data_IF_113628249436
#
_entry.id   IF_113628249436
#
_cell.length_a   1.000
_cell.length_b   1.000
_cell.length_c   1.000
_cell.angle_alpha   90.00
_cell.angle_beta   90.00
_cell.angle_gamma   90.00
#
_symmetry.space_group_name_H-M   'P 1'
#
loop_
_entity.id
_entity.type
_entity.pdbx_description
1 polymer ?
#
# COMPACT_ATOMS: atom_id res chain seq x y z
N UNK A 1 -31.00 6.59 51.79
CA UNK A 1 -29.48 6.93 51.86
C UNK A 1 -27.98 5.99 51.01
N UNK A 2 -28.59 4.39 50.76
CA UNK A 2 -27.86 3.81 49.41
C UNK A 2 -27.90 4.12 47.64
N UNK A 3 -29.13 4.73 47.84
CA UNK A 3 -29.56 4.70 46.35
C UNK A 3 -28.73 5.74 45.65
N UNK A 4 -28.54 7.01 45.94
CA UNK A 4 -27.59 8.28 45.71
C UNK A 4 -25.90 7.78 44.72
N UNK A 5 -25.53 6.64 45.82
CA UNK A 5 -23.97 6.91 45.50
C UNK A 5 -24.06 5.83 44.80
N UNK A 6 -24.94 4.97 44.39
CA UNK A 6 -24.83 3.97 43.33
C UNK A 6 -25.10 4.70 41.68
N UNK A 7 -25.77 5.45 41.80
CA UNK A 7 -25.78 6.42 40.97
C UNK A 7 -25.03 7.42 40.59
N UNK A 8 -24.26 7.65 41.38
CA UNK A 8 -23.18 8.56 41.34
C UNK A 8 -22.30 7.53 40.49
N UNK A 9 -21.80 6.40 41.11
CA UNK A 9 -20.56 5.30 40.73
C UNK A 9 -20.80 4.97 39.09
N UNK A 10 -21.99 5.03 38.58
CA UNK A 10 -22.45 4.07 37.46
C UNK A 10 -22.12 5.80 36.55
N UNK A 11 -22.78 7.00 36.93
CA UNK A 11 -22.26 7.80 36.20
C UNK A 11 -20.54 8.33 36.18
N UNK A 12 -20.22 8.26 37.04
CA UNK A 12 -18.65 7.98 36.82
C UNK A 12 -18.39 6.97 35.69
N UNK A 13 -18.07 5.81 36.12
CA UNK A 13 -17.74 4.83 35.32
C UNK A 13 -18.21 5.08 33.84
N UNK A 14 -19.35 5.36 33.33
CA UNK A 14 -19.96 5.99 31.90
C UNK A 14 -19.41 7.09 31.60
N UNK A 15 -18.76 8.39 32.31
CA UNK A 15 -17.70 9.76 31.80
C UNK A 15 -16.22 8.35 31.85
N UNK A 16 -15.62 7.76 32.63
CA UNK A 16 -14.75 7.20 31.95
C UNK A 16 -14.42 6.52 30.97
N UNK A 17 -15.54 5.78 30.60
CA UNK A 17 -16.01 4.76 29.37
C UNK A 17 -15.65 5.98 28.09
N UNK A 18 -16.80 7.59 28.48
CA UNK A 18 -16.62 8.32 27.22
C UNK A 18 -15.19 8.77 27.42
N UNK A 19 -14.69 9.01 28.22
CA UNK A 19 -13.22 9.63 27.73
C UNK A 19 -11.98 8.66 27.49
N UNK A 20 -12.48 7.41 27.74
CA UNK A 20 -11.29 6.35 27.35
C UNK A 20 -11.08 6.06 25.61
N UNK A 21 -12.96 6.28 25.18
CA UNK A 21 -13.13 6.24 23.42
C UNK A 21 -12.48 7.49 23.04
N UNK A 22 -13.00 8.48 23.81
CA UNK A 22 -12.65 9.99 22.80
C UNK A 22 -11.29 10.50 22.96
N UNK A 23 -10.07 9.36 23.72
CA UNK A 23 -8.65 9.22 23.98
C UNK A 23 -8.17 8.46 22.52
N UNK A 24 -9.04 7.16 22.63
CA UNK A 24 -8.59 6.21 21.33
C UNK A 24 -8.84 6.94 20.21
N UNK A 25 -9.97 7.65 19.80
CA UNK A 25 -10.14 8.03 18.62
C UNK A 25 -9.23 9.18 18.30
N UNK A 26 -8.94 10.37 19.41
CA UNK A 26 -7.84 11.07 19.30
C UNK A 26 -6.72 10.66 19.02
N UNK A 27 -6.17 9.68 19.30
CA UNK A 27 -4.91 9.00 19.21
C UNK A 27 -4.77 8.20 18.02
N UNK A 28 -5.91 7.24 17.79
CA UNK A 28 -5.64 7.08 16.15
C UNK A 28 -5.91 8.15 15.13
N UNK A 29 -6.69 9.10 15.37
CA UNK A 29 -6.79 10.44 14.49
C UNK A 29 -5.27 10.73 14.15
N UNK A 30 -4.73 11.20 14.84
CA UNK A 30 -3.48 11.53 15.38
C UNK A 30 -2.27 10.60 14.91
N UNK A 31 -2.15 9.71 14.52
CA UNK A 31 -1.50 8.18 13.66
C UNK A 31 -1.73 8.09 12.37
N UNK A 32 -3.47 8.16 12.07
CA UNK A 32 -3.83 8.05 10.61
C UNK A 32 -3.64 9.00 9.87
N UNK A 33 -3.56 10.03 10.34
CA UNK A 33 -3.68 11.41 9.53
C UNK A 33 -2.38 11.18 8.53
N UNK A 34 -2.71 11.29 7.31
CA UNK A 34 -1.49 11.17 6.56
C UNK A 34 -0.60 10.28 6.46
N UNK A 35 -1.59 9.01 7.10
CA UNK A 35 -0.45 7.94 7.80
C UNK A 35 0.87 7.27 6.37
N UNK A 36 -0.27 7.23 4.78
CA UNK A 36 0.64 7.23 3.78
C UNK A 36 1.82 7.95 3.33
N UNK A 37 1.80 9.21 3.92
CA UNK A 37 3.15 9.88 3.55
C UNK A 37 3.63 9.39 4.34
N UNK A 38 3.21 9.32 5.73
CA UNK A 38 4.00 8.88 6.98
C UNK A 38 4.95 7.72 6.89
N UNK A 39 4.34 7.12 6.22
CA UNK A 39 4.98 5.28 5.96
C UNK A 39 6.10 5.66 4.99
N UNK A 40 6.04 6.30 4.01
CA UNK A 40 6.94 6.38 2.59
C UNK A 40 7.90 7.52 3.23
N UNK A 41 7.79 8.75 4.06
CA UNK A 41 8.91 9.54 4.71
C UNK A 41 9.53 8.50 5.72
N UNK A 42 9.26 7.36 6.59
CA UNK A 42 9.83 6.82 7.39
C UNK A 42 10.87 5.75 6.67
N UNK A 43 10.70 5.39 5.68
CA UNK A 43 10.63 4.45 4.34
C UNK A 43 12.19 4.79 4.01
N UNK A 44 11.68 6.29 3.46
CA UNK A 44 13.10 7.14 2.90
C UNK A 44 13.87 7.35 4.09
N UNK A 45 13.45 7.66 5.01
CA UNK A 45 14.65 8.10 6.18
C UNK A 45 15.42 7.02 6.66
N UNK A 46 14.50 5.80 6.57
CA UNK A 46 15.57 4.41 6.91
C UNK A 46 16.06 4.27 6.22
N UNK A 47 15.75 3.77 4.75
CA UNK A 47 17.24 3.67 3.83
C UNK A 47 18.19 4.84 3.66
N UNK A 48 17.98 6.22 4.00
CA UNK A 48 18.87 7.19 3.85
C UNK A 48 20.02 7.11 4.49
N UNK A 49 19.54 7.52 5.99
CA UNK A 49 19.80 7.64 7.14
C UNK A 49 20.15 6.35 8.21
N UNK A 50 19.66 4.95 7.92
CA UNK A 50 19.64 4.08 8.79
C UNK A 50 18.89 4.55 10.14
N UNK A 51 17.87 5.41 9.97
CA UNK A 51 17.08 5.22 11.30
C UNK A 51 16.07 4.20 11.40
N UNK A 52 15.34 4.26 12.99
CA UNK A 52 13.88 2.96 12.88
C UNK A 52 12.71 3.87 12.54
N UNK A 53 12.34 4.66 12.00
CA UNK A 53 11.28 5.29 11.96
C UNK A 53 10.06 4.36 11.52
N UNK A 54 10.39 3.52 10.26
CA UNK A 54 9.18 2.92 10.16
C UNK A 54 9.09 1.61 11.11
N UNK A 55 9.71 0.99 11.75
CA UNK A 55 9.61 0.49 13.46
C UNK A 55 8.20 1.04 14.43
N UNK A 56 9.21 2.26 15.02
CA UNK A 56 8.55 2.69 15.42
C UNK A 56 6.87 3.12 15.37
N UNK A 57 6.77 3.24 13.53
CA UNK A 57 5.65 3.79 13.36
C UNK A 57 4.56 2.01 13.07
N UNK A 58 5.24 1.06 13.31
CA UNK A 58 4.50 -0.26 13.20
C UNK A 58 4.05 -0.70 14.81
N UNK A 59 5.02 0.11 15.82
CA UNK A 59 4.03 -0.42 17.10
C UNK A 59 2.98 0.70 17.58
N UNK A 60 3.61 1.89 16.84
CA UNK A 60 2.31 2.79 16.73
C UNK A 60 0.50 2.49 16.30
N UNK A 61 1.08 1.49 14.91
CA UNK A 61 -0.42 0.85 14.51
C UNK A 61 -0.22 -0.55 14.87
N UNK A 62 0.49 -1.36 15.63
CA UNK A 62 0.02 -2.27 16.06
C UNK A 62 -0.31 -2.15 17.86
N UNK A 63 -0.38 -1.12 18.18
CA UNK A 63 -1.03 -0.47 19.78
C UNK A 63 -2.45 -0.05 19.79
N UNK A 64 -2.57 0.76 18.20
CA UNK A 64 -4.09 1.16 17.78
C UNK A 64 -4.90 -0.15 17.65
N UNK A 65 -4.25 -1.25 16.98
CA UNK A 65 -5.06 -2.14 16.01
C UNK A 65 -5.71 -3.31 17.45
N UNK A 66 -5.00 -3.07 18.45
CA UNK A 66 -5.10 -4.17 20.00
C UNK A 66 -6.46 -4.34 20.72
N UNK A 67 -7.07 -3.18 20.10
CA UNK A 67 -8.85 -3.25 20.63
C UNK A 67 -9.58 -3.22 19.79
N UNK A 68 -9.55 -3.28 18.52
CA UNK A 68 -10.84 -3.12 17.59
C UNK A 68 -10.75 -3.50 16.33
N UNK A 69 -9.88 -4.11 15.58
CA UNK A 69 -9.87 -4.97 14.26
C UNK A 69 -10.46 -3.63 13.40
N UNK A 70 -9.88 -3.13 13.23
CA UNK A 70 -10.08 -1.61 12.57
C UNK A 70 -9.48 -2.03 10.98
N UNK A 71 -10.42 -2.32 10.29
CA UNK A 71 -10.20 -2.41 8.63
C UNK A 71 -9.01 -1.53 8.49
N UNK A 72 -9.10 0.12 8.60
CA UNK A 72 -8.43 1.27 8.17
C UNK A 72 -6.99 0.67 8.63
N UNK A 73 -7.09 0.56 10.11
CA UNK A 73 -6.04 0.46 10.63
C UNK A 73 -5.11 -0.77 10.02
N UNK A 74 -5.50 -2.20 9.77
CA UNK A 74 -5.60 -3.31 8.93
C UNK A 74 -4.96 -2.98 8.10
N UNK A 75 -5.46 -2.27 7.04
CA UNK A 75 -5.08 -1.86 5.49
C UNK A 75 -3.26 -1.09 5.71
N UNK A 76 -3.62 -0.29 6.63
CA UNK A 76 -2.40 0.96 6.45
C UNK A 76 -1.34 -0.27 7.55
N UNK A 77 -1.46 -1.44 8.51
CA UNK A 77 -0.51 -2.28 8.69
C UNK A 77 0.03 -2.80 7.73
N UNK A 78 -0.92 -3.20 6.85
CA UNK A 78 -0.63 -4.43 5.95
C UNK A 78 0.33 -3.28 4.83
N UNK A 79 -0.35 -2.19 4.24
CA UNK A 79 0.38 -1.59 3.48
C UNK A 79 2.06 -1.03 4.14
N UNK A 80 2.39 -0.93 5.26
CA UNK A 80 3.44 -0.69 6.40
C UNK A 80 4.52 -1.87 5.70
N UNK A 81 3.58 -3.12 6.36
CA UNK A 81 4.85 -4.29 5.48
C UNK A 81 4.96 -4.11 4.41
N UNK A 82 4.33 -3.71 3.28
CA UNK A 82 4.84 -3.68 2.03
C UNK A 82 6.19 -3.08 2.06
N UNK A 83 6.49 -1.71 2.67
CA UNK A 83 7.56 -1.26 2.72
C UNK A 83 8.59 -1.56 3.72
N UNK A 84 8.09 -2.03 4.68
CA UNK A 84 9.35 -3.09 5.62
C UNK A 84 10.12 -3.99 4.85
N UNK A 85 9.21 -4.95 4.12
CA UNK A 85 9.76 -6.00 3.05
C UNK A 85 10.87 -5.59 2.31
N UNK A 86 10.71 -4.08 1.41
CA UNK A 86 11.36 -3.22 0.39
C UNK A 86 12.86 -3.18 1.76
N UNK A 87 12.78 -2.39 2.32
CA UNK A 87 13.86 -1.80 3.25
C UNK A 87 14.70 -3.10 3.71
N UNK A 88 14.06 -4.05 4.11
CA UNK A 88 14.72 -5.12 4.71
C UNK A 88 15.57 -6.43 3.57
N UNK A 89 14.74 -6.25 2.29
CA UNK A 89 15.22 -6.61 1.18
C UNK A 89 16.21 -5.66 0.50
N UNK A 90 16.21 -4.71 0.23
CA UNK A 90 17.71 -4.09 -0.29
C UNK A 90 18.93 -3.78 0.44
N UNK A 91 18.29 -3.63 2.42
CA UNK A 91 19.62 -3.99 3.42
C UNK A 91 20.53 -5.50 3.32
N UNK A 92 19.53 -6.71 2.68
CA UNK A 92 20.51 -7.82 2.50
C UNK A 92 19.92 -9.08 3.58
N UNK A 93 18.53 -7.75 4.45
CA UNK A 93 17.72 -9.08 5.62
C UNK A 93 16.35 -9.76 5.02
N UNK A 94 17.20 -10.81 4.48
CA UNK A 94 15.88 -11.55 3.87
C UNK A 94 15.14 -12.12 4.75
N UNK A 95 15.66 -12.63 5.79
CA UNK A 95 14.46 -13.63 6.46
C UNK A 95 13.60 -12.65 7.08
N UNK A 96 13.99 -11.63 7.57
CA UNK A 96 13.17 -10.44 8.17
C UNK A 96 12.17 -9.64 6.64
N UNK A 97 12.72 -9.56 5.47
CA UNK A 97 12.03 -8.92 4.54
C UNK A 97 10.79 -10.01 4.33
N UNK A 98 11.21 -11.46 4.38
CA UNK A 98 10.03 -12.79 4.58
C UNK A 98 9.08 -12.66 5.13
N UNK A 99 9.47 -12.55 6.27
CA UNK A 99 8.91 -12.39 7.39
C UNK A 99 7.59 -11.16 8.10
N UNK A 100 8.34 -9.76 7.38
CA UNK A 100 7.40 -8.67 7.46
C UNK A 100 6.29 -8.97 6.09
N UNK A 101 6.26 -9.60 5.18
CA UNK A 101 5.08 -9.91 4.12
C UNK A 101 4.40 -10.57 4.41
N UNK A 102 4.81 -11.70 5.00
CA UNK A 102 4.22 -12.75 5.44
C UNK A 102 3.09 -12.04 6.42
N UNK A 103 3.76 -11.45 7.59
CA UNK A 103 2.79 -10.80 8.18
C UNK A 103 1.44 -9.57 7.78
N UNK A 104 2.07 -9.02 6.52
CA UNK A 104 1.02 -8.05 5.91
C UNK A 104 0.06 -9.14 4.90
N UNK A 105 0.41 -10.25 4.67
CA UNK A 105 -0.40 -11.07 3.83
C UNK A 105 -1.93 -11.52 4.88
N UNK A 106 -0.93 -11.76 5.93
CA UNK A 106 -1.49 -12.52 7.23
C UNK A 106 -3.14 -11.56 7.70
N UNK A 107 -2.39 -10.34 7.98
CA UNK A 107 -3.68 -10.04 8.61
C UNK A 107 -4.67 -9.26 7.75
N UNK A 108 -4.24 -9.06 6.02
CA UNK A 108 -5.25 -9.10 5.08
C UNK A 108 -6.05 -10.38 4.84
N UNK A 109 -5.40 -11.01 4.81
CA UNK A 109 -5.97 -12.90 5.15
C UNK A 109 -7.15 -13.08 5.83
N UNK A 110 -7.37 -12.53 6.86
CA UNK A 110 -7.65 -12.37 7.83
C UNK A 110 -9.47 -11.67 7.77
N UNK A 111 -9.28 -10.31 7.19
CA UNK A 111 -10.58 -9.06 7.17
C UNK A 111 -11.33 -10.65 6.32
N UNK A 112 -12.20 -10.41 6.43
CA UNK A 112 -14.08 -10.90 6.04
C UNK A 112 -14.12 -9.68 5.19
N UNK A 113 -14.68 -9.94 3.96
CA UNK A 113 -15.33 -9.02 3.06
C UNK A 113 -14.56 -8.36 2.29
N UNK A 114 -13.11 -8.35 1.99
CA UNK A 114 -12.46 -7.84 1.21
C UNK A 114 -12.74 -6.90 0.28
N UNK A 115 -12.56 -5.75 0.27
CA UNK A 115 -13.10 -4.33 -0.67
C UNK A 115 -12.13 -5.22 -1.97
N UNK A 116 -11.69 -3.98 -3.12
CA UNK A 116 -11.22 -4.06 -4.17
C UNK A 116 -9.92 -3.77 -3.63
N UNK A 117 -9.45 -2.76 -3.11
CA UNK A 117 -8.63 -2.21 -2.29
C UNK A 117 -7.91 -3.00 -1.45
N UNK A 118 -8.13 -4.03 -0.62
CA UNK A 118 -7.44 -5.27 -0.14
C UNK A 118 -6.94 -6.15 -0.77
N UNK A 119 -7.74 -6.75 -1.72
CA UNK A 119 -7.75 -7.74 -2.83
C UNK A 119 -6.34 -6.86 -3.56
N UNK A 120 -6.16 -5.45 -3.55
CA UNK A 120 -5.14 -5.11 -4.18
C UNK A 120 -4.09 -5.33 -3.59
N UNK A 121 -4.31 -4.64 -2.36
CA UNK A 121 -3.24 -4.33 -1.38
C UNK A 121 -2.13 -6.01 -0.80
N UNK A 122 -3.26 -6.81 -1.35
CA UNK A 122 -2.92 -8.60 -0.97
C UNK A 122 -2.33 -8.96 -2.49
N UNK A 123 -2.75 -8.85 -3.60
CA UNK A 123 -2.10 -9.26 -4.86
C UNK A 123 -0.48 -8.61 -4.92
N UNK A 124 -0.69 -7.01 -4.27
CA UNK A 124 0.68 -6.26 -3.99
C UNK A 124 1.67 -7.41 -3.68
N UNK A 125 1.49 -7.25 -2.15
CA UNK A 125 2.40 -8.60 -1.21
C UNK A 125 2.43 -9.42 -1.42
N UNK A 126 1.37 -10.45 -2.14
CA UNK A 126 1.91 -11.28 -3.12
C UNK A 126 3.10 -11.81 -3.87
N UNK A 127 2.93 -10.99 -4.89
CA UNK A 127 4.27 -10.23 -6.41
C UNK A 127 5.21 -10.11 -5.82
N UNK A 128 5.56 -9.06 -4.70
CA UNK A 128 6.92 -9.04 -3.74
C UNK A 128 7.17 -10.57 -2.99
N UNK A 129 6.06 -11.01 -2.77
CA UNK A 129 6.53 -12.25 -1.53
C UNK A 129 7.28 -13.76 -2.87
N UNK A 130 6.74 -13.17 -4.27
CA UNK A 130 6.99 -14.37 -4.81
C UNK A 130 8.66 -14.62 -4.93
N UNK A 131 9.89 -13.44 -4.47
CA UNK A 131 11.16 -13.77 -4.53
C UNK A 131 11.58 -14.19 -3.41
N UNK A 132 10.63 -15.09 -2.49
CA UNK A 132 10.95 -15.77 -1.34
C UNK A 132 10.02 -17.04 -1.32
N UNK A 133 9.38 -17.13 -2.81
CA UNK A 133 8.26 -18.46 -2.68
C UNK A 133 8.85 -19.43 -2.91
N UNK A 134 9.77 -20.15 -3.60
CA UNK A 134 10.86 -21.55 -3.80
C UNK A 134 9.69 -22.14 -4.21
N UNK A 135 9.18 -23.26 -3.75
CA UNK A 135 8.85 -24.69 -4.32
C UNK A 135 6.84 -24.12 -3.76
N UNK A 136 6.87 -22.94 -3.30
CA UNK A 136 5.55 -22.46 -3.34
C UNK A 136 5.13 -21.12 -4.56
N UNK A 137 5.86 -20.69 -5.49
CA UNK A 137 5.93 -20.21 -6.55
C UNK A 137 4.54 -20.34 -7.64
N UNK A 138 4.22 -21.20 -7.66
CA UNK A 138 3.05 -21.74 -8.28
C UNK A 138 1.76 -21.12 -7.69
N UNK A 139 1.49 -21.92 -6.69
CA UNK A 139 0.04 -21.43 -5.92
C UNK A 139 0.72 -20.03 -5.29
N UNK A 140 1.69 -19.23 -4.97
CA UNK A 140 1.59 -18.16 -4.50
C UNK A 140 0.89 -17.05 -5.92
N UNK A 141 1.57 -17.36 -7.39
CA UNK A 141 1.06 -16.77 -8.27
C UNK A 141 -0.12 -17.12 -8.61
N UNK A 142 -0.51 -18.20 -8.57
CA UNK A 142 -2.06 -18.48 -8.79
C UNK A 142 -3.02 -17.51 -7.84
N UNK A 143 -2.87 -17.46 -6.67
CA UNK A 143 -3.50 -16.45 -5.29
C UNK A 143 -3.12 -14.78 -5.47
N UNK A 144 -2.21 -14.62 -6.06
CA UNK A 144 -1.92 -13.48 -6.51
C UNK A 144 -2.67 -12.58 -7.98
N UNK A 145 -2.97 -13.83 -8.71
CA UNK A 145 -3.83 -13.37 -9.86
C UNK A 145 -5.06 -13.08 -9.44
N UNK A 146 -5.80 -14.56 -8.78
CA UNK A 146 -6.72 -14.56 -8.16
C UNK A 146 -7.38 -13.34 -7.75
N UNK A 147 -6.46 -12.65 -6.55
CA UNK A 147 -6.88 -11.46 -6.17
C UNK A 147 -6.69 -10.60 -6.95
N UNK A 148 -5.82 -9.85 -7.69
CA UNK A 148 -6.14 -8.94 -8.23
C UNK A 148 -7.29 -8.69 -9.69
N UNK A 149 -7.32 -10.03 -9.98
CA UNK A 149 -8.91 -10.39 -10.65
C UNK A 149 -9.99 -10.05 -10.19
N UNK A 150 -10.00 -10.05 -9.03
CA UNK A 150 -11.20 -10.16 -7.72
C UNK A 150 -11.59 -8.98 -7.33
N UNK A 151 -10.11 -8.16 -7.25
CA UNK A 151 -10.34 -6.37 -7.60
C UNK A 151 -11.05 -5.96 -8.27
N UNK A 152 -10.84 -6.01 -9.27
CA UNK A 152 -11.26 -5.74 -10.69
C UNK A 152 -12.69 -6.14 -10.86
N UNK A 153 -13.19 -7.29 -10.58
CA UNK A 153 -14.47 -7.71 -10.70
C UNK A 153 -15.75 -6.53 -9.53
N UNK A 154 -14.74 -6.72 -8.29
CA UNK A 154 -15.21 -5.85 -7.38
C UNK A 154 -15.43 -4.13 -7.90
N UNK A 155 -14.39 -3.46 -8.22
CA UNK A 155 -14.47 -2.16 -8.82
C UNK A 155 -13.39 -2.05 -9.87
N UNK A 156 -13.21 -2.48 -11.08
CA UNK A 156 -13.17 -2.14 -12.45
C UNK A 156 -12.10 -0.54 -12.69
N UNK A 157 -12.94 0.15 -12.13
CA UNK A 157 -12.01 1.63 -12.13
C UNK A 157 -11.66 1.54 -10.59
N UNK A 158 -11.11 0.66 -10.22
CA UNK A 158 -10.08 0.97 -8.97
C UNK A 158 -8.59 1.18 -9.25
N UNK A 159 -8.05 2.64 -9.46
CA UNK A 159 -6.93 2.94 -10.03
C UNK A 159 -5.77 1.98 -9.72
N UNK A 160 -5.57 1.35 -8.29
CA UNK A 160 -4.28 0.79 -7.35
C UNK A 160 -4.54 -0.63 -8.28
N UNK A 161 -5.46 -0.97 -8.77
CA UNK A 161 -6.35 -2.57 -8.66
C UNK A 161 -5.87 -2.55 -9.87
N UNK A 162 -5.73 -1.48 -11.15
CA UNK A 162 -5.05 -1.17 -12.47
C UNK A 162 -3.87 -1.20 -12.73
N UNK A 163 -3.18 -0.29 -11.84
CA UNK A 163 -2.17 -0.12 -11.30
C UNK A 163 -1.34 -1.36 -10.79
N UNK A 164 -1.63 -1.83 -10.16
CA UNK A 164 -0.82 -3.59 -9.48
C UNK A 164 -1.32 -4.68 -10.26
N UNK A 165 -2.01 -4.41 -11.13
CA UNK A 165 -2.30 -5.50 -12.28
C UNK A 165 -0.85 -5.09 -13.50
N UNK A 166 -1.02 -4.24 -13.76
CA UNK A 166 -0.33 -3.94 -14.53
C UNK A 166 1.44 -3.15 -14.49
N UNK A 167 1.54 -3.82 -13.09
CA UNK A 167 2.99 -4.22 -12.81
C UNK A 167 2.99 -5.55 -12.87
N UNK A 168 1.68 -6.53 -12.40
CA UNK A 168 2.42 -8.07 -12.30
C UNK A 168 2.50 -8.17 -13.47
N UNK A 169 1.72 -8.33 -14.46
CA UNK A 169 2.01 -7.77 -16.11
C UNK A 169 3.70 -7.59 -16.01
N UNK A 170 3.94 -6.34 -16.38
CA UNK A 170 4.91 -5.91 -16.43
C UNK A 170 6.20 -6.80 -16.17
N UNK A 171 6.21 -7.14 -14.84
CA UNK A 171 7.20 -8.36 -14.15
C UNK A 171 6.83 -9.51 -14.26
N UNK A 172 6.07 -10.49 -15.09
CA UNK A 172 5.77 -11.36 -15.29
C UNK A 172 6.56 -11.45 -16.94
N UNK A 173 7.40 -12.82 -16.92
CA UNK A 173 8.17 -12.87 -17.81
C UNK A 173 7.16 -13.19 -19.06
N UNK A 174 7.57 -12.80 -20.31
CA UNK A 174 7.23 -13.27 -21.40
C UNK A 174 7.00 -14.81 -22.05
N UNK A 175 7.79 -15.50 -21.09
CA UNK A 175 7.31 -17.13 -21.52
C UNK A 175 6.18 -17.66 -21.32
N UNK A 176 5.92 -16.85 -19.80
CA UNK A 176 4.67 -16.95 -19.15
C UNK A 176 3.45 -15.89 -19.27
N UNK A 177 3.41 -15.43 -20.82
CA UNK A 177 2.79 -14.48 -20.82
C UNK A 177 2.36 -13.13 -20.52
N UNK A 178 3.46 -12.35 -19.85
CA UNK A 178 3.55 -11.05 -19.41
C UNK A 178 3.72 -10.36 -20.09
N UNK A 179 3.81 -8.87 -20.00
CA UNK A 179 3.89 -7.53 -20.84
C UNK A 179 3.25 -7.45 -21.76
N UNK A 180 1.99 -8.01 -22.03
CA UNK A 180 0.83 -8.06 -23.13
C UNK A 180 -0.19 -6.69 -22.42
N UNK A 181 -0.45 -6.82 -20.92
CA UNK A 181 -1.84 -5.73 -20.58
C UNK A 181 -0.94 -4.60 -20.09
N UNK A 182 0.01 -4.69 -19.52
CA UNK A 182 0.94 -3.83 -19.04
C UNK A 182 0.36 -2.24 -19.29
N UNK A 183 0.75 -1.80 -20.14
CA UNK A 183 0.64 -0.69 -21.30
C UNK A 183 -1.14 -0.04 -21.00
N UNK A 184 -2.05 -0.93 -21.00
CA UNK A 184 -3.32 -0.70 -21.27
C UNK A 184 -3.87 -0.44 -19.51
N UNK A 185 -3.54 -1.03 -18.73
CA UNK A 185 -3.80 -1.06 -17.34
C UNK A 185 -2.87 0.06 -16.37
N UNK A 186 -2.01 0.19 -17.34
CA UNK A 186 -1.17 1.27 -16.34
C UNK A 186 -1.87 3.14 -17.12
N UNK A 187 -2.25 2.97 -18.60
CA UNK A 187 -2.59 3.80 -18.85
C UNK A 187 -4.66 4.45 -18.11
N UNK A 188 -5.37 3.43 -18.03
CA UNK A 188 -6.04 3.73 -17.34
C UNK A 188 -5.81 3.90 -15.90
N UNK A 189 -5.01 3.34 -15.24
CA UNK A 189 -4.54 3.78 -13.65
C UNK A 189 -4.44 5.22 -13.89
N UNK A 190 -3.80 5.58 -14.83
CA UNK A 190 -3.27 7.19 -14.87
C UNK A 190 -4.90 8.17 -14.90
N UNK A 191 -5.15 7.78 -16.06
CA UNK A 191 -6.54 8.01 -16.48
C UNK A 191 -7.38 8.48 -14.69
N UNK A 192 -7.69 7.66 -14.25
CA UNK A 192 -8.38 7.66 -13.11
C UNK A 192 -8.05 8.63 -11.57
N UNK A 193 -9.28 9.25 -11.34
CA UNK A 193 -8.85 10.14 -10.03
C UNK A 193 -8.17 9.05 -8.93
N UNK A 194 -7.03 10.10 -8.25
CA UNK A 194 -6.70 9.20 -7.07
C UNK A 194 -7.38 8.89 -5.98
N UNK A 195 -8.60 9.22 -5.50
CA UNK A 195 -9.45 8.86 -4.98
C UNK A 195 -10.68 9.13 -5.54
N UNK A 196 -11.81 7.94 -5.23
CA UNK A 196 -13.50 8.08 -6.08
C UNK A 196 -13.89 9.27 -4.54
N UNK A 197 -13.63 9.39 -3.59
CA UNK A 197 -14.29 9.91 -2.40
C UNK A 197 -13.15 10.52 -1.65
N UNK A 198 -13.28 11.44 -1.23
CA UNK A 198 -12.12 12.60 -0.17
C UNK A 198 -12.87 11.88 0.90
N UNK A 199 -12.85 10.36 1.10
CA UNK A 199 -12.93 9.95 2.98
C UNK A 199 -11.56 9.82 3.14
N UNK A 200 -11.46 10.46 4.40
CA UNK A 200 -10.79 10.15 5.29
C UNK A 200 -9.75 9.16 5.00
N UNK A 201 -8.55 8.82 5.56
CA UNK A 201 -7.63 7.33 5.57
C UNK A 201 -7.66 6.79 4.18
N UNK A 202 -8.49 6.93 2.78
CA UNK A 202 -8.54 6.37 1.94
C UNK A 202 -7.25 6.24 1.12
N UNK A 203 -6.49 5.49 0.47
CA UNK A 203 -5.39 5.50 -0.21
C UNK A 203 -5.14 6.78 -0.45
N UNK A 204 -3.98 6.65 -1.67
CA UNK A 204 -3.99 8.05 -2.52
C UNK A 204 -3.02 7.90 -3.53
N UNK A 205 -1.90 5.98 -3.10
CA UNK A 205 -1.07 5.68 -3.80
C UNK A 205 -1.50 5.19 -5.12
N UNK A 206 -0.36 4.78 -5.96
CA UNK A 206 -0.44 3.68 -7.41
C UNK A 206 -0.56 4.81 -8.61
N UNK A 207 -0.53 6.36 -8.44
CA UNK A 207 -0.79 7.10 -9.73
C UNK A 207 0.42 7.42 -10.18
N UNK A 208 1.27 8.14 -9.15
CA UNK A 208 2.57 8.12 -9.37
C UNK A 208 3.26 6.73 -10.10
N UNK A 209 3.03 5.60 -9.05
CA UNK A 209 3.65 4.45 -9.19
C UNK A 209 3.14 3.83 -10.74
N UNK A 210 2.27 4.34 -11.52
CA UNK A 210 2.11 4.17 -12.62
C UNK A 210 2.50 4.47 -13.55
N UNK A 211 2.37 6.01 -13.43
CA UNK A 211 3.44 7.03 -14.54
C UNK A 211 4.74 6.36 -14.41
N UNK A 212 5.25 6.22 -13.31
CA UNK A 212 6.77 5.18 -13.35
C UNK A 212 7.22 4.36 -13.94
N UNK A 213 6.18 3.33 -13.85
CA UNK A 213 6.38 1.69 -14.68
C UNK A 213 5.79 2.16 -16.38
N UNK A 214 4.97 3.01 -16.49
CA UNK A 214 4.18 3.42 -17.72
C UNK A 214 5.94 3.63 -18.75
N UNK A 215 6.72 4.80 -17.80
CA UNK A 215 7.45 5.38 -18.55
C UNK A 215 8.72 4.45 -18.54
N UNK A 216 9.05 3.54 -17.66
CA UNK A 216 10.10 2.44 -17.95
C UNK A 216 9.80 1.50 -18.92
N UNK A 217 8.35 1.30 -19.22
CA UNK A 217 8.33 0.27 -19.69
C UNK A 217 8.16 0.79 -21.44
N UNK A 218 7.77 2.05 -21.74
CA UNK A 218 8.23 2.88 -22.96
C UNK A 218 9.84 3.10 -23.18
N UNK A 219 10.37 3.56 -22.75
CA UNK A 219 12.01 3.49 -22.26
C UNK A 219 12.59 2.12 -22.61
N UNK A 220 11.91 1.00 -21.91
CA UNK A 220 12.22 -0.37 -22.13
C UNK A 220 12.40 -0.88 -23.75
N UNK A 221 10.94 -0.39 -24.21
CA UNK A 221 10.63 -0.56 -25.73
C UNK A 221 10.93 -0.03 -26.79
N UNK A 222 11.75 1.27 -26.37
CA UNK A 222 12.26 2.30 -27.29
C UNK A 222 11.51 3.37 -27.80
N UNK A 223 10.17 3.24 -27.10
CA UNK A 223 9.05 4.56 -27.33
C UNK A 223 9.46 5.83 -26.72
N UNK A 224 10.80 6.11 -26.91
CA UNK A 224 10.94 7.38 -26.21
C UNK A 224 9.94 8.59 -26.36
N UNK A 225 9.24 9.03 -27.31
CA UNK A 225 8.19 9.74 -27.44
C UNK A 225 7.07 10.10 -26.59
N UNK A 226 7.00 8.85 -26.43
CA UNK A 226 5.67 8.32 -25.13
C UNK A 226 6.15 8.55 -23.92
N UNK A 227 7.39 7.67 -23.64
CA UNK A 227 7.86 8.52 -22.17
C UNK A 227 7.89 9.84 -22.01
N UNK A 228 8.74 10.18 -23.01
CA UNK A 228 8.92 11.69 -22.53
C UNK A 228 7.31 12.58 -22.13
N UNK A 229 6.02 12.24 -23.04
CA UNK A 229 5.31 12.74 -23.07
C UNK A 229 4.58 12.39 -21.69
N UNK A 230 4.87 11.29 -21.14
CA UNK A 230 3.96 10.70 -19.82
C UNK A 230 4.90 11.43 -18.38
N UNK A 231 6.62 11.42 -19.16
CA UNK A 231 6.85 12.76 -18.07
C UNK A 231 6.93 13.66 -18.17
N UNK A 232 6.69 14.47 -18.44
CA UNK A 232 6.49 15.32 -18.87
C UNK A 232 4.65 16.45 -18.24
N UNK A 233 3.97 15.12 -18.48
CA UNK A 233 2.75 15.14 -17.93
C UNK A 233 2.57 14.81 -16.31
N UNK A 234 3.56 13.53 -16.09
CA UNK A 234 3.54 13.03 -14.08
C UNK A 234 4.34 14.67 -13.64
N UNK A 235 5.71 14.84 -14.11
CA UNK A 235 6.26 15.97 -13.78
C UNK A 235 5.59 17.49 -12.71
N UNK A 236 4.27 17.60 -13.73
CA UNK A 236 3.71 18.85 -13.47
C UNK A 236 2.93 18.42 -12.05
N UNK A 237 2.69 17.33 -11.61
CA UNK A 237 1.50 16.76 -10.34
C UNK A 237 2.77 15.84 -9.15
N UNK A 238 3.40 15.73 -9.83
CA UNK A 238 4.44 14.50 -8.91
C UNK A 238 6.24 14.91 -8.91
N UNK A 239 6.76 16.32 -8.83
CA UNK A 239 8.08 17.14 -9.02
C UNK A 239 8.48 16.80 -7.89
N UNK A 240 7.81 16.36 -6.57
CA UNK A 240 8.63 15.79 -5.29
C UNK A 240 9.02 14.48 -5.60
N UNK A 241 8.21 13.66 -6.09
CA UNK A 241 8.74 12.46 -6.09
C UNK A 241 9.83 11.66 -6.72
N UNK A 242 11.04 11.30 -5.90
CA UNK A 242 12.38 10.94 -6.40
C UNK A 242 12.52 10.18 -7.55
N UNK A 243 11.85 9.33 -7.35
CA UNK A 243 11.89 8.43 -8.26
C UNK A 243 11.63 8.20 -9.83
N UNK A 244 10.54 8.84 -9.90
CA UNK A 244 10.11 9.73 -11.33
C UNK A 244 10.97 10.49 -11.78
N UNK A 245 11.46 11.56 -10.79
CA UNK A 245 12.57 12.44 -11.07
C UNK A 245 13.57 11.69 -11.65
N UNK A 246 14.33 11.06 -11.33
CA UNK A 246 15.15 9.91 -11.42
C UNK A 246 15.19 9.01 -12.97
N UNK A 247 13.96 9.44 -13.83
CA UNK A 247 14.12 9.01 -15.11
C UNK A 247 14.44 10.16 -15.83
N UNK A 248 14.35 11.63 -15.33
CA UNK A 248 14.73 12.65 -16.40
C UNK A 248 15.87 12.57 -17.49
N UNK A 249 17.13 12.05 -16.89
CA UNK A 249 18.27 11.45 -17.85
C UNK A 249 17.86 10.85 -18.97
N UNK A 250 17.14 9.61 -18.62
CA UNK A 250 17.01 8.39 -19.49
C UNK A 250 15.78 9.20 -20.82
N UNK A 251 14.88 9.95 -19.85
CA UNK A 251 13.95 10.21 -21.11
C UNK A 251 14.03 11.41 -21.81
N UNK A 252 15.54 12.19 -21.52
CA UNK A 252 15.57 13.52 -22.31
C UNK A 252 16.95 13.35 -23.15
N UNK A 253 17.66 11.83 -23.11
CA UNK A 253 18.38 11.42 -23.83
C UNK A 253 17.82 10.73 -25.18
#
# INVERSE_FOLDING_TARGET
>A
MKSNILICFFCLLLMMQKTEAKVFDSVSDSILNNIQGKIYNAFVSDISKQTSTLDKLKDQLTEIDKGNQNRTVMYWRSYLQFYSTILHSQTGKKDQAKAEVELGMDILNNLSNKSSEEFTLLARLESIALQFAGMHMMSLSKSMNDNIQRALQLDKNNLRANFVFGAIDYYTPPAFGGGKKAEQYLLYAIELPNQKDQRKYEPTWGKDEAYEMLINLYLKNGEKDKAKKYFEEASKNYSRNYQLMALKEKVME
#
